data_IF_649213679523
#
_entry.id   IF_649213679523
#
_cell.length_a   1.000
_cell.length_b   1.000
_cell.length_c   1.000
_cell.angle_alpha   90.00
_cell.angle_beta   90.00
_cell.angle_gamma   90.00
#
_symmetry.space_group_name_H-M   'P 1'
#
loop_
_entity.id
_entity.type
_entity.pdbx_description
1 polymer ?
#
# COMPACT_ATOMS: atom_id res chain seq x y z
N UNK A 1 3.21 16.99 -19.72
CA UNK A 1 2.91 15.56 -20.33
C UNK A 1 1.28 15.17 -20.17
N UNK A 2 0.55 15.12 -20.96
CA UNK A 2 -1.08 14.94 -21.23
C UNK A 2 -0.53 13.41 -21.06
N UNK A 3 -1.59 12.88 -19.80
CA UNK A 3 -1.76 11.65 -19.36
C UNK A 3 -3.15 11.30 -20.36
N UNK A 4 -3.01 9.38 -20.72
CA UNK A 4 -3.78 9.30 -22.01
C UNK A 4 -4.71 8.43 -20.52
N UNK A 5 -5.98 7.58 -21.19
CA UNK A 5 -6.80 7.87 -19.85
C UNK A 5 -6.72 6.01 -19.25
N UNK A 6 -5.95 5.63 -19.44
CA UNK A 6 -5.51 4.26 -19.60
C UNK A 6 -4.58 4.83 -17.85
N UNK A 7 -3.71 5.40 -18.49
CA UNK A 7 -2.33 6.05 -17.26
C UNK A 7 -3.19 6.91 -16.27
N UNK A 8 -4.71 7.97 -16.44
CA UNK A 8 -4.62 8.41 -15.99
C UNK A 8 -5.55 7.40 -14.85
N UNK A 9 -6.20 6.61 -15.18
CA UNK A 9 -6.88 5.24 -14.34
C UNK A 9 -6.00 4.73 -13.44
N UNK A 10 -4.75 4.39 -14.09
CA UNK A 10 -4.04 3.81 -12.97
C UNK A 10 -3.28 4.98 -11.92
N UNK A 11 -3.21 5.50 -12.03
CA UNK A 11 -2.68 6.72 -11.54
C UNK A 11 -3.64 7.02 -10.61
N UNK A 12 -4.95 7.09 -10.81
CA UNK A 12 -6.14 6.87 -9.51
C UNK A 12 -6.14 5.90 -9.08
N UNK A 13 -5.80 4.83 -9.45
CA UNK A 13 -6.05 3.70 -8.67
C UNK A 13 -4.87 3.29 -7.63
N UNK A 14 -3.56 4.07 -8.49
CA UNK A 14 -2.24 4.37 -7.35
C UNK A 14 -3.08 5.39 -5.97
N UNK A 15 -3.47 6.25 -6.55
CA UNK A 15 -3.66 7.40 -5.31
C UNK A 15 -5.07 6.56 -4.24
N UNK A 16 -5.24 6.16 -4.78
CA UNK A 16 -6.79 5.39 -3.94
C UNK A 16 -6.12 4.26 -3.00
N UNK A 17 -4.96 3.42 -3.74
CA UNK A 17 -4.30 2.35 -2.60
C UNK A 17 -3.81 2.83 -1.73
N UNK A 18 -3.57 3.95 -1.98
CA UNK A 18 -2.47 4.79 -0.70
C UNK A 18 -3.51 5.27 0.60
N UNK A 19 -4.24 6.15 -0.41
CA UNK A 19 -5.05 6.69 1.13
C UNK A 19 -5.51 5.47 1.60
N UNK A 20 -6.09 4.29 1.15
CA UNK A 20 -6.65 3.36 1.74
C UNK A 20 -5.99 2.70 2.66
N UNK A 21 -4.55 2.32 2.26
CA UNK A 21 -3.23 1.99 3.28
C UNK A 21 -3.05 3.21 4.27
N UNK A 22 -3.15 4.06 4.20
CA UNK A 22 -2.97 5.25 5.22
C UNK A 22 -4.23 5.14 6.20
N UNK A 23 -5.35 5.04 5.68
CA UNK A 23 -6.54 4.73 6.28
C UNK A 23 -6.94 3.61 7.38
N UNK A 24 -5.92 2.69 6.74
CA UNK A 24 -5.55 1.35 7.73
C UNK A 24 -4.57 1.61 8.92
N UNK A 25 -4.17 2.63 9.09
CA UNK A 25 -3.28 3.40 10.17
C UNK A 25 -3.91 4.32 11.14
N UNK A 26 -5.01 4.71 10.77
CA UNK A 26 -6.32 4.99 11.46
C UNK A 26 -7.42 4.60 11.88
N UNK A 27 -7.54 2.95 11.78
CA UNK A 27 -8.94 2.30 12.37
C UNK A 27 -9.53 1.94 11.03
N UNK A 28 -9.26 2.11 9.71
CA UNK A 28 -9.94 1.56 8.74
C UNK A 28 -9.62 0.25 8.96
N UNK A 29 -10.56 -0.75 8.23
CA UNK A 29 -10.53 -1.74 8.17
C UNK A 29 -10.40 -2.79 7.04
N UNK A 30 -9.15 -3.01 6.53
CA UNK A 30 -8.81 -4.17 5.38
C UNK A 30 -9.03 -5.27 5.95
N UNK A 31 -9.54 -6.77 5.35
CA UNK A 31 -9.27 -8.14 6.00
C UNK A 31 -9.00 -8.40 4.67
N UNK A 32 -7.72 -9.34 5.42
CA UNK A 32 -7.60 -10.91 4.04
C UNK A 32 -8.46 -11.34 3.51
N UNK A 33 -8.26 -12.04 2.80
CA UNK A 33 -9.69 -12.48 1.51
C UNK A 33 -10.96 -11.31 1.41
N UNK A 34 -11.40 -10.80 1.57
CA UNK A 34 -12.36 -9.47 1.49
C UNK A 34 -12.00 -9.01 -0.01
N UNK A 35 -12.80 -8.22 -0.90
CA UNK A 35 -12.92 -7.52 -1.79
C UNK A 35 -11.90 -5.97 -1.30
N UNK A 36 -11.26 -5.34 -2.27
CA UNK A 36 -10.51 -4.57 -2.01
C UNK A 36 -11.65 -3.21 -2.30
N UNK A 37 -11.88 -2.26 -0.96
CA UNK A 37 -12.63 -1.21 -0.91
C UNK A 37 -11.57 -0.01 -1.52
N UNK A 38 -12.13 0.82 -1.73
CA UNK A 38 -11.40 2.51 -1.64
C UNK A 38 -11.97 3.17 0.12
N UNK A 39 -11.09 3.24 0.84
CA UNK A 39 -11.21 3.84 2.07
C UNK A 39 -10.78 5.25 1.91
N UNK A 40 -11.44 5.94 2.23
CA UNK A 40 -11.16 7.30 2.54
C UNK A 40 -10.21 7.87 3.63
N UNK A 41 -9.00 8.65 3.81
CA UNK A 41 -8.31 8.71 5.03
C UNK A 41 -9.15 9.80 5.12
N UNK A 42 -10.21 10.09 6.13
CA UNK A 42 -10.48 11.52 7.15
C UNK A 42 -9.32 11.82 7.82
N UNK A 43 -8.02 11.44 8.27
CA UNK A 43 -6.60 12.52 9.17
C UNK A 43 -6.99 13.97 8.23
N UNK A 44 -7.65 14.37 7.02
CA UNK A 44 -7.43 15.71 6.73
C UNK A 44 -8.98 16.36 6.92
N UNK A 45 -10.21 15.52 7.29
CA UNK A 45 -11.59 16.06 7.27
C UNK A 45 -11.25 17.18 7.72
N UNK A 46 -12.04 18.40 7.57
CA UNK A 46 -12.05 19.32 8.19
C UNK A 46 -11.54 20.69 8.62
N UNK A 47 -10.09 19.80 7.49
CA UNK A 47 -8.54 21.16 7.34
C UNK A 47 -9.55 22.31 6.54
N UNK A 48 -9.26 23.60 6.77
CA UNK A 48 -9.64 23.93 5.18
C UNK A 48 -8.72 23.85 4.06
N UNK A 49 -10.08 23.82 2.93
CA UNK A 49 -9.42 23.47 1.61
C UNK A 49 -9.25 21.74 1.28
N UNK A 50 -9.73 21.12 2.57
CA UNK A 50 -9.93 19.35 2.35
C UNK A 50 -11.01 19.23 1.95
N UNK A 51 -11.35 18.77 0.75
CA UNK A 51 -12.09 18.10 -0.11
C UNK A 51 -12.15 16.81 0.11
N UNK A 52 -13.17 15.94 -0.48
CA UNK A 52 -12.87 14.21 -0.66
C UNK A 52 -12.49 14.08 -1.85
N UNK A 53 -11.54 13.69 -2.04
CA UNK A 53 -10.97 13.03 -3.53
C UNK A 53 -12.22 11.81 -3.98
N UNK A 54 -12.67 12.22 -5.44
CA UNK A 54 -13.70 11.30 -5.88
C UNK A 54 -12.52 10.19 -6.54
N UNK A 55 -12.08 9.40 -5.72
CA UNK A 55 -11.47 8.40 -6.09
C UNK A 55 -12.40 7.00 -5.86
N UNK A 56 -12.25 6.41 -6.31
CA UNK A 56 -12.65 4.62 -6.37
C UNK A 56 -11.49 3.45 -6.70
N UNK A 57 -11.80 2.35 -6.31
CA UNK A 57 -11.07 1.21 -6.66
C UNK A 57 -12.11 0.15 -7.40
N UNK A 58 -11.43 0.01 -8.35
CA UNK A 58 -12.90 -0.51 -9.33
C UNK A 58 -12.58 -2.13 -8.93
N UNK A 59 -13.81 -2.88 -9.04
CA UNK A 59 -14.31 -3.94 -8.33
C UNK A 59 -12.95 -5.51 -8.86
N UNK A 60 -13.15 -6.24 -8.41
CA UNK A 60 -12.18 -7.32 -8.85
C UNK A 60 -10.50 -7.34 -8.12
N UNK A 61 -10.70 -6.54 -7.62
CA UNK A 61 -9.37 -7.11 -6.76
C UNK A 61 -9.77 -7.33 -4.96
N UNK A 62 -8.82 -8.32 -4.69
CA UNK A 62 -9.09 -9.46 -3.60
C UNK A 62 -7.82 -8.91 -2.75
N UNK A 63 -8.05 -8.61 -1.56
CA UNK A 63 -6.51 -8.24 -0.31
C UNK A 63 -6.35 -9.59 0.01
N UNK A 64 -4.85 -9.70 -0.41
CA UNK A 64 -4.14 -10.92 -0.37
C UNK A 64 -3.52 -11.14 1.05
N UNK A 65 -2.35 -10.09 1.18
CA UNK A 65 -1.94 -9.91 2.43
C UNK A 65 -1.54 -8.46 2.63
N UNK A 66 -1.46 -8.21 4.02
CA UNK A 66 -1.83 -6.93 4.80
C UNK A 66 -0.43 -6.96 5.73
N UNK A 67 0.72 -6.16 5.31
CA UNK A 67 2.29 -6.39 6.24
C UNK A 67 1.97 -5.24 7.60
N UNK A 68 1.55 -5.12 8.73
CA UNK A 68 1.63 -3.99 9.59
C UNK A 68 2.28 -4.31 10.77
N UNK A 69 2.93 -3.41 10.96
CA UNK A 69 3.92 -3.26 12.00
C UNK A 69 4.09 -2.01 12.40
N UNK A 70 3.34 -1.33 13.53
CA UNK A 70 3.01 -0.76 14.79
C UNK A 70 4.20 -0.02 15.43
N UNK A 71 5.46 -0.69 15.47
CA UNK A 71 6.31 0.22 16.37
C UNK A 71 7.61 0.94 15.10
N UNK A 72 7.26 0.15 13.91
CA UNK A 72 8.12 0.88 12.74
C UNK A 72 6.74 1.62 11.54
N UNK A 73 5.78 2.32 11.72
CA UNK A 73 4.91 2.58 10.99
C UNK A 73 4.62 2.40 9.31
N UNK A 74 4.86 0.68 9.49
CA UNK A 74 5.00 0.03 7.86
C UNK A 74 3.31 -0.60 7.94
N UNK A 75 2.73 0.31 7.53
CA UNK A 75 1.37 -0.38 6.65
C UNK A 75 1.22 -0.46 5.20
N UNK A 76 0.91 -1.95 4.68
CA UNK A 76 1.48 -2.20 3.31
C UNK A 76 0.38 -3.23 2.99
N UNK A 77 -0.54 -2.98 2.67
CA UNK A 77 -1.57 -4.03 1.86
C UNK A 77 -0.87 -4.08 0.32
N UNK A 78 -1.45 -5.88 0.12
CA UNK A 78 -1.04 -6.42 -0.99
C UNK A 78 -2.85 -6.90 -1.91
N UNK A 79 -3.42 -6.51 -3.07
CA UNK A 79 -4.55 -7.16 -3.53
C UNK A 79 -4.21 -7.46 -4.74
N UNK A 80 -4.49 -8.37 -5.66
CA UNK A 80 -5.11 -8.95 -6.73
C UNK A 80 -6.36 -9.08 -7.39
N UNK A 81 -6.27 -8.71 -8.98
CA UNK A 81 -7.31 -9.11 -9.60
C UNK A 81 -6.92 -10.12 -10.47
N UNK A 82 -7.08 -11.25 -10.59
CA UNK A 82 -7.20 -12.37 -11.65
C UNK A 82 -7.33 -11.79 -13.18
N UNK A 83 -8.44 -11.22 -13.46
CA UNK A 83 -8.99 -11.34 -14.72
C UNK A 83 -7.86 -10.09 -15.32
N UNK A 84 -7.87 -9.14 -14.74
CA UNK A 84 -6.82 -7.95 -15.64
C UNK A 84 -5.35 -8.54 -15.06
N UNK A 85 -5.14 -9.44 -14.48
CA UNK A 85 -3.64 -9.82 -13.93
C UNK A 85 -3.05 -8.28 -13.21
N UNK A 86 -3.36 -7.89 -11.98
CA UNK A 86 -3.02 -6.47 -11.53
C UNK A 86 -2.62 -6.53 -10.46
N UNK A 87 -1.76 -6.62 -10.03
CA UNK A 87 -1.25 -6.33 -8.04
C UNK A 87 -1.69 -4.74 -8.48
N UNK A 88 -2.27 -4.53 -7.04
CA UNK A 88 -2.22 -3.45 -6.94
C UNK A 88 -1.93 -3.44 -4.88
N UNK A 89 -0.64 -2.32 -4.90
CA UNK A 89 -0.05 -2.65 -3.55
C UNK A 89 0.19 -1.11 -3.09
N UNK A 90 -0.30 -0.88 -1.49
CA UNK A 90 -0.91 0.19 -1.07
C UNK A 90 0.09 0.40 0.10
N UNK A 91 0.73 1.62 0.07
CA UNK A 91 1.54 1.51 1.28
C UNK A 91 1.19 3.39 2.36
N UNK A 92 0.59 2.87 3.08
CA UNK A 92 1.40 4.65 4.22
C UNK A 92 1.72 4.42 4.85
N UNK A 93 2.09 6.08 4.85
CA UNK A 93 3.36 6.82 5.71
C UNK A 93 3.12 6.64 7.25
N UNK A 94 3.99 7.11 8.33
CA UNK A 94 3.92 6.57 9.85
C UNK A 94 2.61 7.59 10.35
N UNK A 95 2.25 7.23 11.46
CA UNK A 95 1.18 7.79 12.15
C UNK A 95 2.00 9.46 12.99
N UNK A 96 3.05 9.78 12.35
CA UNK A 96 4.20 10.24 13.26
C UNK A 96 4.11 11.86 13.32
N UNK A 97 2.58 12.62 13.25
CA UNK A 97 2.13 14.20 13.20
C UNK A 97 1.51 13.87 14.49
N UNK A 98 1.50 13.83 15.52
CA UNK A 98 1.77 14.51 16.97
C UNK A 98 2.78 15.06 17.80
N UNK A 99 2.95 16.56 17.97
CA UNK A 99 3.44 16.92 18.18
C UNK A 99 4.31 16.66 20.14
N UNK A 100 4.17 15.25 19.70
CA UNK A 100 4.79 15.20 21.37
C UNK A 100 5.49 13.35 21.16
N UNK A 101 6.10 13.17 19.96
CA UNK A 101 6.92 12.33 20.34
C UNK A 101 8.71 12.89 19.07
N UNK A 102 9.61 13.24 20.30
CA UNK A 102 10.81 13.55 19.47
C UNK A 102 11.72 12.69 18.73
N UNK A 103 11.05 11.54 18.23
CA UNK A 103 11.45 10.41 17.14
C UNK A 103 11.26 10.58 15.82
N UNK A 104 10.26 11.57 15.41
CA UNK A 104 10.02 12.22 14.14
C UNK A 104 11.37 12.86 13.13
N UNK A 105 11.81 12.65 13.55
CA UNK A 105 13.71 12.89 12.88
C UNK A 105 14.89 11.75 12.47
N UNK A 106 14.43 10.92 13.16
CA UNK A 106 14.95 9.85 13.02
C UNK A 106 14.00 8.29 12.50
N UNK A 107 12.93 8.60 12.63
CA UNK A 107 11.57 7.85 11.89
C UNK A 107 12.09 8.33 9.83
N UNK A 108 12.33 9.93 10.12
CA UNK A 108 12.58 10.37 8.65
C UNK A 108 13.89 10.08 7.84
N UNK A 109 14.94 9.58 8.63
CA UNK A 109 16.21 9.31 8.44
C UNK A 109 16.19 7.64 7.87
N UNK A 110 15.03 7.02 8.77
CA UNK A 110 15.48 5.51 9.00
C UNK A 110 14.21 5.07 8.03
N UNK A 111 13.46 5.71 7.65
CA UNK A 111 11.85 5.43 7.16
C UNK A 111 11.62 5.27 5.27
N UNK A 112 12.15 4.42 5.03
CA UNK A 112 12.21 4.25 3.31
C UNK A 112 12.90 2.85 3.38
N UNK A 113 14.24 3.17 3.27
CA UNK A 113 14.94 1.56 3.36
C UNK A 113 14.96 0.77 3.96
N UNK A 114 14.61 1.24 5.14
CA UNK A 114 13.89 0.07 6.47
C UNK A 114 12.62 -0.31 6.16
N UNK A 115 11.67 0.05 6.10
CA UNK A 115 10.39 0.17 5.41
C UNK A 115 10.26 -1.02 4.37
N UNK A 116 11.02 -0.44 3.47
CA UNK A 116 10.94 -1.47 1.95
C UNK A 116 11.52 -2.25 2.03
N UNK A 117 13.05 -2.73 3.02
CA UNK A 117 13.68 -4.18 3.33
C UNK A 117 12.66 -4.70 3.87
N UNK A 118 11.96 -4.47 4.92
CA UNK A 118 11.04 -5.14 6.16
C UNK A 118 9.90 -5.86 4.96
N UNK A 119 9.12 -4.96 3.86
CA UNK A 119 8.32 -5.16 3.14
C UNK A 119 8.76 -6.40 2.10
N UNK A 120 10.13 -6.60 2.00
CA UNK A 120 10.45 -7.47 1.30
C UNK A 120 11.22 -8.82 1.99
N UNK A 121 11.39 -8.28 3.52
CA UNK A 121 11.63 -9.04 4.90
C UNK A 121 10.67 -10.40 4.97
N UNK A 122 11.22 -11.10 6.50
CA UNK A 122 10.26 -11.61 7.48
C UNK A 122 9.47 -10.45 7.71
N UNK A 123 8.26 -9.75 8.11
CA UNK A 123 7.56 -9.75 8.63
C UNK A 123 7.25 -10.53 9.94
N UNK A 124 7.34 -9.73 11.04
CA UNK A 124 6.15 -10.00 12.06
C UNK A 124 5.46 -9.62 12.32
N UNK A 125 3.70 -9.48 12.20
CA UNK A 125 3.14 -9.15 11.76
C UNK A 125 1.92 -9.28 13.41
N UNK A 126 2.48 -8.66 14.38
CA UNK A 126 2.29 -8.70 15.76
C UNK A 126 0.63 -9.00 16.42
N UNK A 127 0.10 -10.22 16.27
CA UNK A 127 -1.05 -10.68 16.37
C UNK A 127 -1.57 -11.64 15.32
N UNK A 128 -0.49 -12.54 14.89
CA UNK A 128 -1.04 -13.46 13.27
C UNK A 128 -0.58 -13.96 12.50
N UNK A 129 0.80 -14.07 12.58
CA UNK A 129 1.66 -15.36 12.37
C UNK A 129 2.00 -15.59 10.91
N UNK A 130 1.51 -14.30 10.10
CA UNK A 130 2.82 -14.66 8.92
C UNK A 130 4.11 -14.03 8.76
N UNK A 131 4.81 -15.14 8.72
CA UNK A 131 6.40 -15.04 8.09
C UNK A 131 6.80 -14.91 6.49
N UNK A 132 6.33 -14.39 6.16
CA UNK A 132 6.45 -14.09 4.75
C UNK A 132 6.64 -12.83 4.26
N UNK A 133 7.29 -12.49 3.53
CA UNK A 133 7.34 -11.19 2.78
C UNK A 133 6.58 -10.97 1.60
N UNK A 134 6.40 -9.76 0.85
CA UNK A 134 5.91 -9.23 -0.14
C UNK A 134 6.23 -9.63 -1.24
N UNK A 135 7.67 -9.89 -1.64
CA UNK A 135 7.93 -10.75 -2.65
C UNK A 135 7.53 -12.31 -2.88
N UNK A 136 7.47 -12.97 -1.08
CA UNK A 136 7.10 -14.43 -1.30
C UNK A 136 5.67 -14.39 -1.79
N UNK A 137 4.85 -13.68 -1.41
CA UNK A 137 3.02 -13.52 -1.56
C UNK A 137 3.00 -13.35 -2.99
N UNK A 138 3.54 -12.19 -3.48
CA UNK A 138 3.95 -12.19 -4.78
C UNK A 138 3.88 -13.35 -5.75
N UNK A 139 5.20 -13.93 -5.12
CA UNK A 139 5.61 -14.97 -5.97
C UNK A 139 4.96 -16.46 -6.16
N UNK A 140 3.74 -16.22 -4.75
CA UNK A 140 2.58 -17.25 -4.96
C UNK A 140 1.41 -17.31 -5.65
N UNK A 141 1.50 -15.68 -5.80
CA UNK A 141 0.11 -15.41 -6.51
C UNK A 141 -0.21 -15.52 -8.09
N UNK A 142 1.39 -15.28 -8.19
CA UNK A 142 1.93 -15.90 -9.37
C UNK A 142 1.95 -17.06 -9.90
N UNK A 143 2.08 -18.29 -9.03
CA UNK A 143 2.45 -19.34 -9.21
C UNK A 143 1.10 -20.42 -9.07
N UNK A 144 0.22 -19.33 -8.31
CA UNK A 144 -0.99 -20.11 -8.03
C UNK A 144 -1.94 -19.61 -9.45
N UNK A 145 -1.73 -18.58 -10.16
CA UNK A 145 -2.64 -18.20 -11.43
C UNK A 145 -2.02 -18.52 -13.00
N UNK A 146 -0.65 -19.64 -12.26
CA UNK A 146 0.13 -19.96 -13.66
C UNK A 146 0.42 -18.35 -14.54
N UNK A 147 1.42 -17.55 -13.45
CA UNK A 147 1.94 -16.07 -14.95
C UNK A 147 3.23 -15.81 -14.17
N UNK A 148 4.11 -15.33 -15.30
CA UNK A 148 5.23 -14.96 -15.05
C UNK A 148 5.24 -13.51 -14.62
N UNK A 149 6.04 -12.95 -13.90
CA UNK A 149 5.87 -11.25 -13.47
C UNK A 149 5.71 -10.18 -14.46
N UNK A 150 6.22 -10.46 -15.47
CA UNK A 150 6.23 -9.95 -17.10
C UNK A 150 4.91 -9.87 -17.63
N UNK A 151 4.13 -10.99 -17.14
CA UNK A 151 2.83 -10.82 -17.52
C UNK A 151 1.73 -10.48 -16.95
N UNK A 152 1.98 -9.76 -15.58
CA UNK A 152 1.56 -9.02 -14.46
C UNK A 152 1.46 -7.60 -14.70
N UNK A 153 0.72 -6.68 -14.07
CA UNK A 153 0.47 -5.39 -13.92
C UNK A 153 0.59 -4.75 -12.52
N UNK A 154 1.82 -3.95 -12.22
CA UNK A 154 2.13 -3.65 -10.46
C UNK A 154 1.41 -2.27 -10.56
N UNK A 155 0.86 -1.67 -10.03
CA UNK A 155 -0.08 -0.40 -9.21
C UNK A 155 0.21 -0.46 -7.99
N UNK A 156 1.49 0.65 -7.55
CA UNK A 156 1.79 1.11 -6.51
C UNK A 156 1.50 2.14 -6.27
N UNK A 157 0.57 2.56 -4.94
CA UNK A 157 0.15 3.65 -4.55
C UNK A 157 0.46 3.87 -3.16
N UNK A 158 1.24 5.50 -2.64
CA UNK A 158 1.90 5.66 -1.81
C UNK A 158 1.11 7.16 -1.25
N UNK A 159 0.61 7.09 0.53
CA UNK A 159 0.60 8.70 0.56
C UNK A 159 1.29 8.94 1.92
N UNK A 160 1.91 10.05 2.23
CA UNK A 160 2.83 10.96 3.01
C UNK A 160 4.37 10.22 2.94
N UNK A 161 4.51 9.60 3.76
CA UNK A 161 6.07 8.97 3.40
C UNK A 161 5.74 7.64 3.23
N UNK A 162 4.76 7.01 2.81
CA UNK A 162 4.43 5.85 1.74
C UNK A 162 5.00 5.77 0.29
N UNK A 163 4.85 7.25 -0.46
CA UNK A 163 5.47 7.36 -1.51
C UNK A 163 6.78 7.40 -1.55
N UNK A 164 7.68 7.69 -0.37
CA UNK A 164 9.08 6.91 -0.65
C UNK A 164 9.12 5.56 -0.77
N UNK A 165 8.41 4.52 0.18
CA UNK A 165 8.44 3.41 0.06
C UNK A 165 7.72 2.91 -1.56
N UNK A 166 7.11 3.46 -2.15
CA UNK A 166 6.72 3.27 -3.48
C UNK A 166 7.81 3.30 -4.23
N UNK A 167 8.26 4.22 -4.70
CA UNK A 167 9.65 4.67 -5.26
C UNK A 167 10.24 3.62 -5.21
N UNK A 168 10.66 2.93 -4.15
CA UNK A 168 11.51 1.54 -4.25
C UNK A 168 11.05 -0.10 -4.42
N UNK A 169 9.81 -0.13 -3.95
CA UNK A 169 9.30 -1.05 -4.36
C UNK A 169 9.23 -1.08 -5.74
N UNK A 170 8.47 0.02 -6.90
CA UNK A 170 8.79 0.23 -8.42
C UNK A 170 9.77 -0.60 -8.62
N UNK A 171 11.25 0.35 -8.07
CA UNK A 171 12.18 -0.11 -8.34
C UNK A 171 12.89 -1.80 -8.45
N UNK A 172 12.17 -2.52 -7.45
CA UNK A 172 12.72 -3.78 -7.18
C UNK A 172 11.22 -4.52 -8.32
N UNK A 173 10.61 -4.42 -8.22
CA UNK A 173 9.11 -5.17 -9.03
C UNK A 173 8.86 -4.88 -10.18
N UNK A 174 9.62 -3.60 -10.72
CA UNK A 174 9.95 -3.71 -12.32
C UNK A 174 11.17 -3.65 -13.36
#
# INVERSE_FOLDING_TARGET
MQLNATQAALVKLGMAAGQTAYALNNGGGLKVGMPLAYIDDYTTAGQPGAGPLALEIPSGYVVRAIYKDYEKGTDIFLAYDPQSKTFVIGAGGTNGLPADRPDTAEDLIRMGVRQTRDAFGVYDTGAGGRTTGLDKDIAAILAENNLSASQATFVIGGQSLGGGIVKQLGAVLV
#
